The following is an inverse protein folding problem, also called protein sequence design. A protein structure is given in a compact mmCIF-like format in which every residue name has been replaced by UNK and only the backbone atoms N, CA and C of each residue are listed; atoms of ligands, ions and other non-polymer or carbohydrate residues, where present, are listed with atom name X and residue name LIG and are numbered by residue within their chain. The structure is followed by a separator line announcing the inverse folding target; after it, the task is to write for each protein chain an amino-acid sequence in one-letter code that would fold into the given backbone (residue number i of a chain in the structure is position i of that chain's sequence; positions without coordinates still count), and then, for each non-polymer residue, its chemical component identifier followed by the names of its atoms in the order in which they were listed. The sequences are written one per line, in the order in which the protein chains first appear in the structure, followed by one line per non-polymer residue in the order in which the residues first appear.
data_IF_891699827919
#
_entry.id   IF_891699827919
#
_cell.length_a   1.000
_cell.length_b   1.000
_cell.length_c   1.000
_cell.angle_alpha   90.00
_cell.angle_beta   90.00
_cell.angle_gamma   90.00
#
_symmetry.space_group_name_H-M   'P 1'
#
loop_
_entity.id
_entity.type
_entity.pdbx_description
1 polymer ?
#
# COMPACT_ATOMS: atom_id res chain seq x y z
N UNK A 1 2.07 -15.35 22.08
CA UNK A 1 1.80 -14.92 20.86
C UNK A 1 1.89 -13.22 20.74
N UNK A 2 3.18 -13.57 19.12
CA UNK A 2 3.61 -12.03 19.07
C UNK A 2 2.10 -11.55 18.00
N UNK A 3 1.73 -10.57 18.36
CA UNK A 3 0.88 -10.04 17.51
C UNK A 3 1.44 -9.22 16.07
N UNK A 4 0.70 -9.83 15.03
CA UNK A 4 1.28 -9.18 13.81
C UNK A 4 0.29 -8.22 13.44
N UNK A 5 0.94 -6.76 13.61
CA UNK A 5 -0.10 -5.57 13.32
C UNK A 5 -0.07 -5.81 11.41
N UNK A 6 -1.23 -5.47 10.81
CA UNK A 6 -1.96 -5.48 9.50
C UNK A 6 -2.16 -3.76 9.59
N UNK A 7 -1.98 -3.16 8.58
CA UNK A 7 -2.28 -1.86 7.91
C UNK A 7 -2.88 -2.04 6.66
N UNK A 8 -4.13 -1.93 6.45
CA UNK A 8 -5.05 -1.71 5.39
C UNK A 8 -5.08 -0.33 4.75
N UNK A 9 -3.90 0.45 3.48
CA UNK A 9 -3.93 1.55 2.88
C UNK A 9 -5.24 1.46 1.80
N UNK A 10 -6.28 2.33 1.87
CA UNK A 10 -7.25 2.62 0.81
C UNK A 10 -6.37 3.09 0.10
N UNK A 11 -6.36 2.63 -1.83
CA UNK A 11 -5.95 3.28 -2.64
C UNK A 11 -6.91 3.71 -3.47
N UNK A 12 -7.15 5.20 -4.03
CA UNK A 12 -8.41 6.30 -3.44
C UNK A 12 -7.98 7.01 -5.22
N UNK A 13 -6.76 6.83 -5.61
CA UNK A 13 -6.42 7.08 -6.82
C UNK A 13 -5.31 6.52 -6.92
N UNK A 14 -4.64 6.71 -8.63
CA UNK A 14 -2.75 6.37 -9.40
C UNK A 14 -2.08 7.29 -9.01
N UNK A 15 -2.33 8.42 -8.48
CA UNK A 15 -1.41 9.64 -7.78
C UNK A 15 -0.80 8.84 -6.89
N UNK A 16 0.41 8.63 -7.20
CA UNK A 16 1.40 7.92 -6.10
C UNK A 16 1.84 9.28 -4.90
N UNK A 17 1.88 10.89 -5.47
CA UNK A 17 2.19 11.47 -4.14
C UNK A 17 1.13 11.49 -3.21
N UNK A 18 -0.32 10.98 -3.32
CA UNK A 18 -1.08 10.93 -2.34
C UNK A 18 -0.97 9.28 -1.46
N UNK A 19 -1.04 8.52 -2.69
CA UNK A 19 -0.38 7.20 -2.15
C UNK A 19 0.71 7.34 -1.24
N UNK A 20 2.09 7.59 -1.10
CA UNK A 20 2.80 7.53 -0.82
C UNK A 20 3.19 8.29 0.44
N UNK A 21 2.18 9.31 0.70
CA UNK A 21 2.16 10.02 2.32
C UNK A 21 1.35 8.88 2.95
N UNK A 22 0.37 8.69 2.30
CA UNK A 22 -0.20 7.15 4.08
C UNK A 22 0.96 5.77 3.88
N UNK A 23 1.37 5.54 2.73
CA UNK A 23 2.38 4.49 2.83
C UNK A 23 3.79 4.86 3.90
N UNK A 24 3.88 6.17 3.91
CA UNK A 24 4.72 6.68 4.79
C UNK A 24 4.37 6.70 6.66
N UNK A 25 3.25 7.29 6.36
CA UNK A 25 2.38 7.18 7.95
C UNK A 25 2.20 5.64 8.39
N UNK A 26 1.83 4.84 6.97
CA UNK A 26 1.66 3.50 7.81
C UNK A 26 2.91 2.97 8.03
N UNK A 27 4.04 3.32 7.12
CA UNK A 27 5.24 2.57 7.91
C UNK A 27 5.80 3.00 9.57
N UNK A 28 5.67 4.22 9.85
CA UNK A 28 5.62 4.23 10.93
C UNK A 28 5.24 3.80 11.97
N UNK A 29 4.13 3.24 11.80
CA UNK A 29 3.86 2.64 13.23
C UNK A 29 4.59 1.04 12.67
N UNK A 30 5.22 0.71 11.86
CA UNK A 30 6.13 -0.58 12.07
C UNK A 30 5.24 -1.70 12.15
N UNK A 31 4.41 -1.80 11.11
CA UNK A 31 3.76 -3.52 10.51
C UNK A 31 4.35 -3.90 10.28
N UNK A 32 3.57 -5.34 10.62
CA UNK A 32 4.16 -6.44 10.12
C UNK A 32 3.49 -7.27 8.71
N UNK A 33 2.61 -6.57 7.96
CA UNK A 33 1.84 -6.55 6.82
C UNK A 33 1.05 -5.31 6.43
N UNK A 34 1.21 -5.53 5.22
CA UNK A 34 0.63 -4.18 4.37
C UNK A 34 -0.23 -4.89 3.09
N UNK A 35 -1.58 -4.44 3.37
CA UNK A 35 -2.55 -4.55 2.46
C UNK A 35 -3.08 -3.38 1.34
N UNK A 36 -2.69 -3.46 0.39
CA UNK A 36 -3.51 -2.71 -0.51
C UNK A 36 -4.69 -2.58 -0.85
N UNK A 37 -5.75 -1.47 -0.12
CA UNK A 37 -7.12 -2.10 -0.64
C UNK A 37 -7.20 -0.98 -1.75
N UNK A 38 -7.98 -1.58 -3.15
CA UNK A 38 -7.61 -1.53 -4.31
C UNK A 38 -9.31 -1.14 -4.77
N UNK A 39 -10.61 -1.79 -3.75
CA UNK A 39 -11.74 -1.90 -3.79
C UNK A 39 -12.14 -0.07 -3.80
N UNK A 40 -11.06 0.90 -3.30
CA UNK A 40 -11.33 2.59 -3.36
C UNK A 40 -11.37 3.15 -4.76
N UNK A 41 -10.48 2.40 -5.35
CA UNK A 41 -10.30 3.04 -7.12
C UNK A 41 -11.64 3.16 -7.37
N UNK A 42 -12.20 4.25 -8.32
CA UNK A 42 -13.38 4.06 -8.97
C UNK A 42 -13.24 3.51 -10.26
N UNK A 43 -11.67 3.59 -10.83
CA UNK A 43 -11.79 2.98 -12.34
C UNK A 43 -10.09 2.08 -12.34
N UNK A 44 -10.75 0.63 -12.74
CA UNK A 44 -9.76 -0.07 -12.61
C UNK A 44 -8.54 -0.28 -13.62
N UNK A 45 -8.61 0.58 -14.41
CA UNK A 45 -7.75 0.91 -15.38
C UNK A 45 -6.99 1.59 -15.15
N UNK A 46 -6.70 2.47 -14.33
CA UNK A 46 -5.69 2.58 -13.39
C UNK A 46 -4.64 2.25 -12.65
N UNK A 47 -5.18 0.77 -12.46
CA UNK A 47 -4.71 -0.59 -11.97
C UNK A 47 -3.77 -1.24 -12.93
N UNK A 48 -2.82 -0.23 -13.17
CA UNK A 48 -1.67 -1.13 -14.31
C UNK A 48 -0.27 -1.58 -13.14
N UNK A 49 0.13 -2.04 -14.24
CA UNK A 49 1.30 -3.14 -13.64
C UNK A 49 2.60 -1.95 -13.52
N UNK A 50 3.01 -1.13 -13.93
CA UNK A 50 3.23 0.44 -13.57
C UNK A 50 3.57 0.69 -12.56
N UNK A 51 2.08 1.47 -12.19
CA UNK A 51 1.34 2.09 -10.89
C UNK A 51 1.51 0.54 -9.67
N UNK A 52 1.28 -0.25 -9.88
CA UNK A 52 1.66 -1.80 -8.33
C UNK A 52 3.17 -1.44 -8.50
N UNK A 53 3.91 -1.77 -9.59
CA UNK A 53 5.40 -1.75 -9.37
C UNK A 53 5.84 -0.69 -8.41
N UNK A 54 5.28 0.97 -9.26
CA UNK A 54 5.54 1.82 -7.89
C UNK A 54 5.44 2.23 -6.69
N UNK A 55 4.28 1.12 -6.57
CA UNK A 55 3.35 1.20 -5.10
C UNK A 55 3.97 0.21 -4.40
N UNK A 56 4.66 -0.91 -4.50
CA UNK A 56 5.79 -1.99 -4.01
C UNK A 56 6.88 -1.30 -3.88
N UNK A 57 7.65 -0.35 -4.40
CA UNK A 57 8.64 -0.15 -4.31
C UNK A 57 9.03 1.46 -3.43
N UNK A 58 7.45 1.58 -2.62
CA UNK A 58 7.55 2.38 -1.44
C UNK A 58 7.31 1.68 -0.37
N UNK A 59 7.64 0.57 -0.50
CA UNK A 59 7.28 -0.24 0.96
C UNK A 59 9.02 -0.78 1.05
N UNK A 60 9.59 -0.86 2.20
CA UNK A 60 10.85 -1.43 2.48
C UNK A 60 11.05 -2.93 2.51
N UNK A 61 12.19 -3.72 1.78
CA UNK A 61 11.82 -4.46 1.31
C UNK A 61 11.60 -6.17 2.55
N UNK A 62 11.29 -5.46 3.67
CA UNK A 62 11.20 -6.22 4.99
C UNK A 62 9.63 -6.68 4.90
N UNK A 63 8.62 -5.83 4.81
CA UNK A 63 7.87 -5.82 5.35
C UNK A 63 6.63 -6.69 4.01
N UNK A 64 5.83 -8.06 4.55
CA UNK A 64 5.17 -8.39 3.25
C UNK A 64 4.19 -7.56 2.68
N UNK A 65 3.79 -8.14 1.55
CA UNK A 65 3.17 -7.22 1.02
C UNK A 65 1.30 -7.95 0.45
N UNK A 66 0.35 -7.33 0.66
CA UNK A 66 -0.76 -8.86 0.39
C UNK A 66 -1.81 -7.62 -0.78
N UNK A 67 -1.27 -7.65 -2.34
CA UNK A 67 -2.80 -6.88 -3.13
C UNK A 67 -3.86 -7.31 -2.82
#
# INVERSE_FOLDING_TARGET
MKYKICIAIPIKSDDLNINRKLIEISLEKKPDLIEFRFDYINEVKFITFSFLTELVSLITPKIPIRP
#
